data_IF_602103820845
#
_entry.id   IF_602103820845
#
_cell.length_a   1.000
_cell.length_b   1.000
_cell.length_c   1.000
_cell.angle_alpha   90.00
_cell.angle_beta   90.00
_cell.angle_gamma   90.00
#
_symmetry.space_group_name_H-M   'P 1'
#
loop_
_entity.id
_entity.type
_entity.pdbx_description
1 polymer ?
#
# COMPACT_ATOMS: atom_id res chain seq x y z
N UNK A 1 13.44 23.99 -5.42
CA UNK A 1 11.87 23.30 -5.07
C UNK A 1 10.65 24.31 -6.11
N UNK A 2 10.52 24.04 -7.13
CA UNK A 2 9.80 24.81 -8.23
C UNK A 2 9.52 23.65 -9.52
N UNK A 3 10.03 22.70 -9.82
CA UNK A 3 9.87 22.25 -10.85
C UNK A 3 9.53 20.99 -10.52
N UNK A 4 9.61 20.29 -9.32
CA UNK A 4 8.45 19.45 -8.69
C UNK A 4 6.96 19.52 -8.72
N UNK A 5 6.43 21.00 -8.58
CA UNK A 5 5.36 21.56 -8.67
C UNK A 5 4.51 21.75 -9.98
N UNK A 6 5.35 21.72 -10.77
CA UNK A 6 5.34 21.77 -12.20
C UNK A 6 4.63 20.59 -12.85
N UNK A 7 5.03 19.07 -12.32
CA UNK A 7 4.97 18.01 -12.98
C UNK A 7 3.88 17.14 -12.28
N UNK A 8 2.69 17.81 -11.45
CA UNK A 8 1.82 17.42 -10.82
C UNK A 8 1.77 15.83 -9.48
N UNK A 9 3.42 15.48 -9.79
CA UNK A 9 3.92 14.20 -8.72
C UNK A 9 4.27 15.37 -7.34
N UNK A 10 3.46 14.54 -6.17
CA UNK A 10 3.52 14.68 -4.79
C UNK A 10 5.02 14.83 -4.58
N UNK A 11 5.76 16.09 -4.16
CA UNK A 11 7.25 15.72 -4.11
C UNK A 11 7.29 15.10 -2.77
N UNK A 12 6.15 15.10 -1.73
CA UNK A 12 6.77 13.89 -0.39
C UNK A 12 6.49 12.67 -0.63
N UNK A 13 5.77 11.89 -1.66
CA UNK A 13 5.92 10.62 -2.35
C UNK A 13 7.14 10.51 -2.92
N UNK A 14 7.87 11.44 -4.02
CA UNK A 14 9.20 11.07 -4.51
C UNK A 14 10.09 11.08 -3.26
N UNK A 15 10.30 11.60 -2.47
CA UNK A 15 11.18 11.69 -1.26
C UNK A 15 11.21 10.46 -0.76
N UNK A 16 9.99 10.10 -0.11
CA UNK A 16 10.11 9.10 0.59
C UNK A 16 10.11 7.77 -0.53
N UNK A 17 10.01 7.41 -1.51
CA UNK A 17 10.40 6.37 -2.64
C UNK A 17 11.59 6.74 -2.66
N UNK A 18 12.60 7.66 -3.33
CA UNK A 18 13.78 7.73 -3.04
C UNK A 18 14.59 7.25 -1.67
N UNK A 19 13.97 7.66 -0.78
CA UNK A 19 14.85 7.63 0.80
C UNK A 19 14.49 5.66 0.94
N UNK A 20 13.76 4.78 0.30
CA UNK A 20 12.59 4.11 0.42
C UNK A 20 13.61 2.91 -0.22
N UNK A 21 13.99 3.05 -1.61
CA UNK A 21 14.25 2.69 -2.85
C UNK A 21 15.26 2.90 -3.07
N UNK A 22 15.90 1.83 -3.73
CA UNK A 22 17.19 2.44 -5.24
C UNK A 22 16.84 2.78 -6.18
N UNK A 23 17.25 4.01 -6.62
CA UNK A 23 16.55 5.18 -7.50
C UNK A 23 15.88 5.39 -8.48
N UNK A 24 16.01 3.75 -8.84
CA UNK A 24 15.44 3.25 -10.63
C UNK A 24 13.97 2.80 -10.05
N UNK A 25 13.99 2.45 -9.24
CA UNK A 25 12.33 1.79 -8.79
C UNK A 25 12.06 3.15 -8.51
N UNK A 26 12.30 4.01 -8.03
CA UNK A 26 11.46 5.60 -7.43
C UNK A 26 10.60 5.33 -8.51
N UNK A 27 11.54 6.12 -10.18
CA UNK A 27 10.88 6.43 -11.13
C UNK A 27 10.00 5.67 -11.82
N UNK A 28 10.35 4.21 -11.52
CA UNK A 28 8.62 3.61 -12.08
C UNK A 28 7.41 3.80 -11.84
N UNK A 29 7.86 3.81 -10.18
CA UNK A 29 6.20 3.68 -9.31
C UNK A 29 5.82 5.07 -9.05
N UNK A 30 6.50 5.96 -9.43
CA UNK A 30 5.66 7.34 -9.42
C UNK A 30 4.81 7.57 -10.41
N UNK A 31 4.65 7.03 -11.85
CA UNK A 31 3.24 6.78 -12.58
C UNK A 31 2.19 5.87 -11.96
N UNK A 32 2.35 5.33 -10.99
CA UNK A 32 1.55 3.95 -10.94
C UNK A 32 0.80 4.71 -9.37
N UNK A 33 -0.88 4.10 -9.17
CA UNK A 33 -1.07 4.22 -8.01
C UNK A 33 -0.15 3.60 -6.74
N UNK A 34 0.21 2.70 -6.55
CA UNK A 34 1.59 2.45 -5.99
C UNK A 34 2.41 3.46 -5.18
N UNK A 35 2.84 4.78 -5.91
CA UNK A 35 3.21 5.86 -5.10
C UNK A 35 2.34 6.18 -4.18
N UNK A 36 1.15 6.38 -4.20
CA UNK A 36 0.34 7.33 -3.29
C UNK A 36 -0.38 6.38 -2.49
N UNK A 37 -0.54 4.65 -2.87
CA UNK A 37 -0.26 3.83 -1.68
C UNK A 37 0.34 3.59 -0.77
N UNK A 38 2.07 3.54 -1.37
CA UNK A 38 3.20 3.90 -0.10
C UNK A 38 3.39 5.10 0.12
N UNK A 39 2.35 6.55 0.08
CA UNK A 39 2.37 7.65 0.74
C UNK A 39 1.63 7.20 2.15
N UNK A 40 0.52 6.59 1.50
CA UNK A 40 -0.28 6.56 3.00
C UNK A 40 0.12 5.52 3.61
N UNK A 41 0.48 4.48 3.36
CA UNK A 41 1.15 3.29 4.39
C UNK A 41 2.35 3.37 4.29
N UNK A 42 3.29 4.56 4.58
CA UNK A 42 4.23 4.73 5.48
C UNK A 42 3.78 5.34 6.12
N UNK A 43 3.18 6.68 6.29
CA UNK A 43 2.50 7.73 6.96
C UNK A 43 1.52 6.66 8.24
N UNK A 44 1.14 5.40 8.08
CA UNK A 44 0.17 5.22 8.70
C UNK A 44 1.13 3.90 9.50
N UNK A 45 1.91 2.92 8.72
CA UNK A 45 2.68 2.19 9.38
C UNK A 45 3.20 2.12 10.71
N UNK A 46 3.97 2.78 11.38
CA UNK A 46 4.85 3.37 12.58
C UNK A 46 3.90 3.38 13.65
N UNK A 47 2.36 4.01 13.46
CA UNK A 47 1.75 4.25 14.52
C UNK A 47 0.46 2.47 14.43
N UNK A 48 0.91 1.92 13.32
CA UNK A 48 -0.28 0.57 13.58
C UNK A 48 0.55 -0.25 13.94
N UNK A 49 2.33 -0.03 14.05
CA UNK A 49 3.34 -1.28 14.20
C UNK A 49 3.20 -1.10 16.07
N UNK A 50 3.04 0.14 16.35
CA UNK A 50 3.57 0.77 17.87
C UNK A 50 2.36 0.09 18.20
N UNK A 51 0.88 0.35 17.57
CA UNK A 51 -0.53 -0.47 18.63
C UNK A 51 -0.55 -1.56 18.51
N UNK A 52 -0.11 -2.70 17.48
CA UNK A 52 -0.36 -3.73 17.41
C UNK A 52 1.30 -4.49 18.04
N UNK A 53 2.26 -4.19 17.98
CA UNK A 53 3.84 -4.58 19.16
C UNK A 53 3.51 -4.08 20.31
N UNK A 54 2.79 -3.04 21.15
CA UNK A 54 3.01 -2.29 22.54
C UNK A 54 4.14 -2.29 22.82
N UNK A 55 4.06 -2.96 24.15
CA UNK A 55 5.25 -3.63 24.76
C UNK A 55 6.71 -4.34 24.50
N UNK A 56 6.02 -4.79 23.53
CA UNK A 56 7.51 -5.35 22.54
C UNK A 56 8.08 -5.13 21.27
N UNK A 57 7.40 -3.96 21.45
CA UNK A 57 8.51 -2.75 20.17
C UNK A 57 10.18 -3.35 20.39
N UNK A 58 10.66 -3.34 21.75
CA UNK A 58 12.05 -3.43 22.06
C UNK A 58 12.54 -4.95 21.50
N UNK A 59 11.80 -5.92 21.52
CA UNK A 59 12.20 -7.21 20.76
C UNK A 59 12.57 -7.55 19.87
N UNK A 60 12.00 -6.26 18.90
CA UNK A 60 12.40 -6.56 17.40
C UNK A 60 13.67 -6.26 17.23
N UNK A 61 14.71 -7.48 16.29
CA UNK A 61 15.52 -7.62 16.09
C UNK A 61 15.92 -7.46 14.75
N UNK A 62 16.63 -6.14 14.63
CA UNK A 62 17.36 -6.29 12.96
C UNK A 62 17.86 -7.19 12.11
N UNK A 63 18.29 -8.33 12.63
CA UNK A 63 18.42 -9.35 11.47
C UNK A 63 17.41 -10.26 10.85
N UNK A 64 15.74 -9.31 11.37
CA UNK A 64 15.09 -10.05 11.20
C UNK A 64 14.35 -9.51 9.70
N UNK A 65 15.25 -8.22 10.03
CA UNK A 65 13.40 -7.33 8.91
C UNK A 65 13.76 -8.07 7.60
N UNK A 66 14.62 -8.60 6.95
CA UNK A 66 14.65 -8.78 5.48
C UNK A 66 13.28 -10.03 5.15
N UNK A 67 13.32 -10.37 6.48
CA UNK A 67 12.57 -11.95 6.44
C UNK A 67 11.21 -11.04 6.65
N UNK A 68 11.34 -10.01 7.60
CA UNK A 68 9.74 -9.87 7.78
C UNK A 68 9.20 -9.07 6.85
N UNK A 69 10.27 -8.03 6.14
CA UNK A 69 9.66 -7.61 4.51
C UNK A 69 8.89 -8.28 3.77
N UNK A 70 9.26 -9.65 3.44
CA UNK A 70 9.16 -10.33 2.64
C UNK A 70 7.67 -11.08 2.91
N UNK A 71 7.39 -11.38 4.52
CA UNK A 71 6.08 -11.83 5.08
C UNK A 71 5.33 -10.61 4.76
N UNK A 72 5.42 -9.31 5.13
CA UNK A 72 4.53 -8.27 5.06
C UNK A 72 3.65 -8.76 3.54
N UNK A 73 4.74 -8.18 2.51
CA UNK A 73 5.15 -8.13 1.11
C UNK A 73 3.90 -9.49 0.58
N UNK A 74 3.85 -10.69 1.43
CA UNK A 74 3.07 -11.08 1.24
C UNK A 74 1.67 -11.57 1.37
N UNK A 75 1.86 -11.35 3.15
CA UNK A 75 0.46 -11.00 3.56
C UNK A 75 -0.42 -9.55 2.49
N UNK A 76 0.07 -8.62 2.30
CA UNK A 76 -0.38 -7.55 1.45
C UNK A 76 -0.29 -8.14 -0.40
N UNK A 77 -0.34 -8.91 -0.47
CA UNK A 77 -0.50 -9.41 -2.02
C UNK A 77 -1.64 -10.33 -1.05
N UNK A 78 -2.08 -11.43 -0.88
CA UNK A 78 -3.42 -12.11 -0.12
C UNK A 78 -4.23 -11.27 0.08
N UNK A 79 -3.73 -10.03 0.56
CA UNK A 79 -5.27 -9.25 1.19
C UNK A 79 -5.87 -8.32 -0.15
N UNK A 80 -4.75 -8.24 -1.41
CA UNK A 80 -5.44 -7.44 -2.21
C UNK A 80 -5.92 -8.27 -3.05
N UNK A 81 -5.46 -9.87 -3.04
CA UNK A 81 -6.54 -11.05 -4.08
C UNK A 81 -7.58 -10.98 -2.90
N UNK A 82 -8.27 -10.86 -2.06
CA UNK A 82 -9.15 -11.10 -1.10
C UNK A 82 -10.02 -9.85 -1.51
N UNK A 83 -9.54 -8.45 -1.18
CA UNK A 83 -10.16 -7.55 -1.81
C UNK A 83 -10.65 -7.04 -3.08
N UNK A 84 -9.96 -7.47 -4.02
CA UNK A 84 -10.59 -7.93 -5.31
C UNK A 84 -11.51 -9.11 -5.72
N UNK A 85 -11.68 -10.45 -5.18
CA UNK A 85 -12.32 -11.38 -4.91
C UNK A 85 -13.63 -10.62 -4.38
N UNK A 86 -13.49 -9.84 -3.32
CA UNK A 86 -14.78 -9.38 -2.63
C UNK A 86 -15.61 -8.26 -3.56
N UNK A 87 -15.08 -7.27 -4.08
CA UNK A 87 -15.50 -6.25 -5.02
C UNK A 87 -16.01 -7.21 -6.34
N UNK A 88 -15.67 -7.86 -6.69
CA UNK A 88 -16.51 -8.86 -7.72
C UNK A 88 -17.86 -9.49 -7.00
N UNK A 89 -17.46 -10.26 -6.21
CA UNK A 89 -18.97 -10.72 -6.11
C UNK A 89 -20.08 -10.02 -4.74
N UNK A 90 -19.42 -8.78 -4.77
CA UNK A 90 -20.20 -7.35 -4.09
C UNK A 90 -21.15 -6.60 -5.80
N UNK A 91 -20.39 -6.56 -7.21
CA UNK A 91 -20.44 -6.16 -8.19
C UNK A 91 -22.03 -7.14 -8.50
N UNK A 92 -21.62 -8.66 -8.34
CA UNK A 92 -21.93 -9.40 -8.96
C UNK A 92 -23.74 -9.95 -8.17
N UNK A 93 -23.59 -9.39 -7.22
CA UNK A 93 -24.89 -8.88 -5.90
C UNK A 93 -25.67 -7.77 -6.99
N UNK A 94 -25.20 -6.78 -7.15
CA UNK A 94 -25.65 -5.59 -7.30
C UNK A 94 -26.55 -5.80 -8.83
N UNK A 95 -25.54 -6.39 -9.80
CA UNK A 95 -25.80 -6.72 -11.14
C UNK A 95 -27.54 -7.57 -10.84
N UNK A 96 -27.10 -8.88 -10.27
CA UNK A 96 -28.73 -10.18 -9.82
C UNK A 96 -29.69 -9.02 -9.34
N UNK A 97 -29.52 -8.21 -8.73
CA UNK A 97 -30.80 -7.37 -7.80
C UNK A 97 -31.17 -6.28 -8.94
N UNK A 98 -30.74 -5.71 -9.67
CA UNK A 98 -30.82 -5.05 -11.06
C UNK A 98 -31.51 -5.94 -11.97
N UNK A 99 -30.97 -7.12 -12.62
CA UNK A 99 -31.71 -8.31 -13.28
C UNK A 99 -33.35 -8.48 -12.69
N UNK A 100 -32.94 -8.78 -11.61
CA UNK A 100 -34.74 -9.55 -10.61
C UNK A 100 -35.91 -8.87 -10.67
N UNK A 101 -35.81 -7.22 -11.47
CA UNK A 101 -37.37 -6.58 -11.08
C UNK A 101 -38.11 -6.39 -12.58
N UNK A 102 -37.31 -7.41 -14.01
CA UNK A 102 -38.34 -7.23 -14.88
C UNK A 102 -38.70 -8.90 -15.18
N UNK A 103 -39.47 -9.65 -14.58
CA UNK A 103 -40.32 -10.73 -14.59
C UNK A 103 -42.20 -10.24 -14.83
#
# INVERSE_FOLDING_TARGET
>A
MRILAASQVAPHAHLLLFLVSSGDHAIAWLQSDLAQFFEVFSGELPSALERVLGNQVHDVKPRWAKGTAHRVARLLSDHIDELERKDALMGDIFEVAEGGHRG
#
